data_IF_421583140827
#
_entry.id   IF_421583140827
#
_cell.length_a   1.000
_cell.length_b   1.000
_cell.length_c   1.000
_cell.angle_alpha   90.00
_cell.angle_beta   90.00
_cell.angle_gamma   90.00
#
_symmetry.space_group_name_H-M   'P 1'
#
loop_
_entity.id
_entity.type
_entity.pdbx_description
1 polymer ?
#
# COMPACT_ATOMS: atom_id res chain seq x y z
N UNK A 1 -6.58 26.27 25.96
CA UNK A 1 -5.78 25.14 26.20
C UNK A 1 -5.62 23.69 27.04
N UNK A 2 -6.57 23.44 27.54
CA UNK A 2 -7.32 22.39 27.72
C UNK A 2 -7.70 21.38 26.71
N UNK A 3 -8.84 22.07 26.24
CA UNK A 3 -9.49 21.44 24.97
C UNK A 3 -8.75 21.01 24.00
N UNK A 4 -7.17 21.56 23.80
CA UNK A 4 -6.83 21.16 21.89
C UNK A 4 -5.59 20.05 22.94
N UNK A 5 -5.76 19.59 23.99
CA UNK A 5 -5.06 18.51 24.52
C UNK A 5 -5.54 17.51 24.40
N UNK A 6 -6.88 17.94 24.84
CA UNK A 6 -8.16 16.68 24.84
C UNK A 6 -8.19 15.71 23.10
N UNK A 7 -8.32 17.17 22.26
CA UNK A 7 -8.23 16.59 21.14
C UNK A 7 -7.04 16.02 20.43
N UNK A 8 -5.88 16.01 20.60
CA UNK A 8 -4.54 15.97 20.50
C UNK A 8 -4.97 14.31 20.72
N UNK A 9 -4.91 13.88 22.18
CA UNK A 9 -4.79 13.02 23.18
C UNK A 9 -5.80 11.85 22.17
N UNK A 10 -6.91 12.61 22.07
CA UNK A 10 -8.51 11.70 21.24
C UNK A 10 -7.98 11.45 20.02
N UNK A 11 -7.42 12.20 19.24
CA UNK A 11 -6.87 11.88 17.80
C UNK A 11 -5.46 10.30 17.72
N UNK A 12 -4.38 10.75 18.47
CA UNK A 12 -3.31 9.58 18.31
C UNK A 12 -4.32 8.66 18.95
N UNK A 13 -5.29 8.65 20.34
CA UNK A 13 -5.86 7.36 20.66
C UNK A 13 -6.39 6.50 19.50
N UNK A 14 -7.48 7.21 19.00
CA UNK A 14 -7.83 6.86 17.81
C UNK A 14 -7.45 6.09 16.85
N UNK A 15 -6.21 6.66 16.49
CA UNK A 15 -5.22 5.78 15.61
C UNK A 15 -4.48 4.58 16.41
N UNK A 16 -4.38 4.94 17.21
CA UNK A 16 -3.85 2.98 17.96
C UNK A 16 -4.98 2.17 18.36
N UNK A 17 -6.19 2.94 18.20
CA UNK A 17 -7.48 1.82 18.27
C UNK A 17 -7.91 0.57 17.29
N UNK A 18 -7.41 1.74 16.07
CA UNK A 18 -7.66 1.34 14.87
C UNK A 18 -6.94 0.00 14.58
N UNK A 19 -5.80 -0.18 14.93
CA UNK A 19 -4.84 -1.26 14.80
C UNK A 19 -5.37 -2.61 15.74
N UNK A 20 -6.71 -3.52 15.10
CA UNK A 20 -7.03 -4.59 16.14
C UNK A 20 -6.05 -5.89 15.63
N UNK A 21 -5.04 -6.51 16.50
CA UNK A 21 -4.71 -7.81 16.03
C UNK A 21 -3.01 -7.32 15.94
N UNK A 22 -2.35 -7.40 17.17
CA UNK A 22 -0.88 -8.03 17.01
C UNK A 22 -0.97 -8.93 18.00
N UNK A 23 -1.93 -9.81 17.81
CA UNK A 23 -1.54 -10.87 18.14
C UNK A 23 -0.97 -12.34 17.36
N UNK A 24 -0.24 -12.72 16.97
CA UNK A 24 0.28 -14.10 15.89
C UNK A 24 -0.62 -14.59 16.13
N UNK A 25 -1.54 -14.69 14.53
CA UNK A 25 -2.69 -16.03 14.44
C UNK A 25 -1.38 -17.23 14.53
N UNK A 26 -1.32 -18.53 15.47
CA UNK A 26 -1.04 -19.53 15.28
C UNK A 26 -2.21 -20.02 13.92
N UNK A 27 -1.43 -20.28 13.14
CA UNK A 27 -1.87 -21.26 11.65
C UNK A 27 -1.67 -23.08 12.45
N UNK A 28 -2.76 -23.15 13.01
CA UNK A 28 -2.74 -24.75 12.80
C UNK A 28 -2.74 -25.44 11.12
N UNK A 29 -1.31 -25.44 11.22
CA UNK A 29 -1.55 -26.26 9.11
C UNK A 29 -2.29 -27.38 9.02
N UNK A 30 -3.08 -27.38 8.64
CA UNK A 30 -4.39 -28.41 8.08
C UNK A 30 -3.92 -28.71 7.16
N UNK A 31 -2.89 -30.04 6.87
CA UNK A 31 -2.25 -30.44 5.58
C UNK A 31 -3.77 -31.43 4.86
N UNK A 32 -4.04 -30.51 3.98
CA UNK A 32 -5.18 -31.26 2.91
C UNK A 32 -4.83 -32.34 2.39
N UNK A 33 -5.60 -33.54 2.75
CA UNK A 33 -5.55 -34.92 2.11
C UNK A 33 -5.29 -35.17 0.58
N UNK A 34 -3.44 -35.75 -0.08
CA UNK A 34 -3.60 -36.04 -0.75
C UNK A 34 -4.49 -36.85 -2.11
N UNK A 35 -4.78 -35.97 -3.32
CA UNK A 35 -5.83 -37.43 -3.36
C UNK A 35 -4.49 -38.24 -4.68
N UNK A 36 -5.28 -39.40 -4.48
CA UNK A 36 -4.71 -40.66 -4.97
C UNK A 36 -4.93 -40.53 -6.62
N UNK A 37 -3.60 -40.91 -7.04
CA UNK A 37 -3.14 -40.65 -8.45
C UNK A 37 -4.37 -41.72 -8.96
N UNK A 38 -5.34 -41.38 -9.99
CA UNK A 38 -5.92 -42.23 -11.02
C UNK A 38 -4.81 -42.59 -12.12
N UNK A 39 -4.64 -43.61 -12.80
CA UNK A 39 -3.71 -44.13 -14.13
C UNK A 39 -4.77 -43.74 -14.93
N UNK A 40 -4.80 -42.74 -15.91
CA UNK A 40 -5.49 -43.00 -16.89
C UNK A 40 -5.28 -43.28 -18.31
N UNK A 41 -5.38 -44.35 -19.24
CA UNK A 41 -5.07 -45.29 -20.08
C UNK A 41 -5.50 -44.26 -21.14
N UNK A 42 -4.58 -44.11 -22.14
CA UNK A 42 -4.85 -43.78 -23.73
C UNK A 42 -5.81 -43.99 -24.38
N UNK A 43 -6.42 -42.70 -24.86
CA UNK A 43 -7.84 -43.23 -26.18
C UNK A 43 -7.02 -42.73 -27.27
N UNK A 44 -7.65 -43.06 -28.25
CA UNK A 44 -7.01 -42.04 -29.39
C UNK A 44 -8.02 -41.29 -30.46
N UNK A 45 -6.80 -40.26 -31.14
CA UNK A 45 -7.41 -39.82 -32.26
C UNK A 45 -8.11 -40.17 -33.37
N UNK A 46 -9.22 -39.40 -33.61
CA UNK A 46 -9.33 -39.44 -35.39
C UNK A 46 -9.19 -38.31 -35.83
N UNK A 47 -8.48 -38.16 -36.82
CA UNK A 47 -8.54 -37.05 -37.57
C UNK A 47 -9.66 -36.68 -38.91
N UNK A 48 -9.78 -35.80 -38.99
CA UNK A 48 -10.88 -35.80 -39.98
C UNK A 48 -10.65 -34.43 -40.68
N UNK A 49 -10.11 -34.64 -42.31
CA UNK A 49 -10.15 -33.59 -43.24
C UNK A 49 -11.15 -33.18 -43.51
N UNK A 50 -11.73 -31.72 -44.05
CA UNK A 50 -12.14 -31.44 -45.67
C UNK A 50 -12.25 -30.27 -46.24
N UNK A 51 -10.91 -30.63 -47.08
CA UNK A 51 -11.00 -29.56 -48.75
C UNK A 51 -12.00 -29.23 -48.81
N UNK A 52 -12.43 -28.24 -49.68
CA UNK A 52 -13.29 -27.71 -51.23
C UNK A 52 -13.79 -26.33 -50.92
N UNK A 53 -13.55 -25.25 -52.13
CA UNK A 53 -13.28 -24.57 -53.41
C UNK A 53 -14.23 -23.85 -53.25
N UNK A 54 -14.27 -22.33 -53.70
CA UNK A 54 -13.74 -21.85 -55.07
C UNK A 54 -14.89 -21.34 -55.59
N UNK A 55 -14.73 -20.23 -55.83
CA UNK A 55 -15.60 -19.34 -57.31
C UNK A 55 -16.19 -18.28 -56.95
N UNK A 56 -16.06 -17.14 -57.12
CA UNK A 56 -16.10 -16.28 -58.48
C UNK A 56 -16.16 -14.76 -58.14
N UNK A 57 -15.41 -13.75 -58.90
CA UNK A 57 -15.95 -12.38 -58.79
C UNK A 57 -16.54 -11.82 -59.51
N UNK A 58 -17.23 -10.89 -59.26
CA UNK A 58 -17.45 -9.66 -60.00
C UNK A 58 -17.76 -8.12 -58.98
N UNK A 59 -16.52 -7.34 -59.69
CA UNK A 59 -16.48 -6.18 -59.89
C UNK A 59 -17.54 -4.76 -60.29
N UNK A 60 -17.99 -4.10 -60.31
CA UNK A 60 -18.02 -2.92 -59.13
C UNK A 60 -18.98 -1.85 -59.17
N UNK A 61 -19.20 -1.12 -58.00
CA UNK A 61 -20.05 -0.09 -57.92
C UNK A 61 -19.69 0.55 -56.31
N UNK A 62 -18.85 1.68 -56.41
CA UNK A 62 -18.93 2.46 -55.06
C UNK A 62 -20.28 3.21 -54.83
N UNK A 63 -20.70 3.46 -53.82
CA UNK A 63 -20.65 4.27 -52.78
C UNK A 63 -20.68 4.50 -51.48
N UNK A 64 -21.14 5.33 -50.47
CA UNK A 64 -19.70 5.69 -49.55
C UNK A 64 -19.46 4.72 -48.42
N UNK A 65 -18.17 5.31 -47.94
CA UNK A 65 -17.94 4.13 -46.59
C UNK A 65 -18.38 3.71 -45.21
N UNK A 66 -19.65 3.09 -45.21
CA UNK A 66 -19.58 2.56 -43.84
C UNK A 66 -18.22 1.70 -43.51
N UNK A 67 -18.32 2.39 -41.85
CA UNK A 67 -17.10 1.89 -41.62
C UNK A 67 -17.35 0.37 -40.95
N UNK A 68 -17.08 -0.98 -41.67
CA UNK A 68 -17.11 -2.12 -41.23
C UNK A 68 -17.78 -2.66 -40.02
N UNK A 69 -18.72 -2.67 -39.26
CA UNK A 69 -19.34 -3.04 -38.00
C UNK A 69 -18.56 -4.17 -37.62
N UNK A 70 -17.58 -3.84 -36.41
CA UNK A 70 -16.59 -4.93 -35.80
C UNK A 70 -17.44 -6.12 -35.68
N UNK A 71 -17.41 -7.12 -35.97
CA UNK A 71 -17.83 -8.40 -36.18
C UNK A 71 -18.34 -8.89 -34.29
N UNK A 72 -19.71 -8.26 -34.11
CA UNK A 72 -20.13 -8.56 -32.81
C UNK A 72 -19.86 -10.25 -32.38
N UNK A 73 -18.33 -10.35 -31.79
CA UNK A 73 -18.01 -11.37 -31.30
C UNK A 73 -18.34 -11.95 -30.17
N UNK A 74 -19.83 -12.36 -30.02
CA UNK A 74 -20.41 -13.35 -29.24
C UNK A 74 -19.85 -14.80 -28.94
N UNK A 75 -18.54 -14.45 -29.00
CA UNK A 75 -17.90 -15.92 -28.85
C UNK A 75 -17.60 -15.47 -27.46
N UNK A 76 -18.68 -16.50 -27.22
CA UNK A 76 -18.39 -17.10 -25.46
C UNK A 76 -16.79 -17.44 -25.09
N UNK A 77 -16.33 -16.46 -24.43
CA UNK A 77 -15.07 -17.11 -23.78
C UNK A 77 -14.79 -18.05 -23.88
N UNK A 78 -13.96 -19.34 -23.75
CA UNK A 78 -14.01 -20.27 -23.75
C UNK A 78 -13.87 -21.12 -22.01
N UNK A 79 -14.88 -21.31 -21.65
CA UNK A 79 -14.53 -21.09 -20.23
C UNK A 79 -13.26 -22.04 -19.68
N UNK A 80 -12.76 -21.95 -18.31
CA UNK A 80 -11.83 -22.77 -17.98
C UNK A 80 -11.85 -24.41 -18.02
N UNK A 81 -13.04 -24.75 -18.13
CA UNK A 81 -13.26 -26.25 -17.79
C UNK A 81 -13.18 -26.62 -19.78
N UNK A 82 -13.33 -25.87 -20.38
CA UNK A 82 -13.26 -25.88 -21.53
C UNK A 82 -11.96 -25.98 -21.90
N UNK A 83 -10.96 -25.22 -21.49
CA UNK A 83 -9.35 -25.73 -21.50
C UNK A 83 -8.66 -26.95 -20.77
N UNK A 84 -9.76 -27.31 -20.48
CA UNK A 84 -9.53 -28.69 -19.12
C UNK A 84 -8.60 -28.21 -17.72
N UNK A 85 -9.13 -27.15 -17.27
CA UNK A 85 -8.81 -26.76 -16.19
C UNK A 85 -10.03 -27.70 -14.89
N UNK A 86 -9.74 -27.95 -14.08
CA UNK A 86 -10.98 -28.74 -12.63
C UNK A 86 -11.37 -27.42 -12.33
N UNK A 87 -13.35 -27.71 -12.00
CA UNK A 87 -13.98 -27.05 -11.15
C UNK A 87 -12.74 -25.63 -9.76
N UNK A 88 -12.49 -27.05 -9.64
CA UNK A 88 -11.51 -26.80 -8.00
C UNK A 88 -10.20 -25.42 -8.48
N UNK A 89 -9.60 -25.86 -9.67
CA UNK A 89 -8.45 -25.10 -9.92
C UNK A 89 -8.70 -23.75 -10.31
N UNK A 90 -10.28 -23.59 -11.32
CA UNK A 90 -10.44 -22.20 -11.55
C UNK A 90 -10.85 -21.78 -10.55
N UNK A 91 -11.48 -22.24 -9.35
CA UNK A 91 -12.03 -21.24 -8.29
C UNK A 91 -10.96 -21.01 -7.56
N UNK A 92 -9.83 -21.78 -6.95
CA UNK A 92 -8.61 -21.51 -6.23
C UNK A 92 -7.60 -20.42 -6.93
N UNK A 93 -7.72 -20.29 -8.49
CA UNK A 93 -7.12 -19.37 -9.27
C UNK A 93 -8.28 -17.92 -9.27
N UNK A 94 -9.59 -17.57 -9.26
CA UNK A 94 -10.08 -16.68 -8.89
C UNK A 94 -10.33 -16.21 -7.40
N UNK A 95 -10.09 -17.00 -6.41
CA UNK A 95 -9.82 -16.89 -5.51
C UNK A 95 -8.13 -15.49 -5.34
N UNK A 96 -7.27 -16.84 -5.64
CA UNK A 96 -5.74 -15.96 -5.56
C UNK A 96 -6.28 -14.95 -6.56
N UNK A 97 -6.85 -14.64 -7.80
CA UNK A 97 -6.80 -13.78 -8.21
C UNK A 97 -7.31 -12.10 -7.34
N UNK A 98 -8.83 -12.31 -6.97
CA UNK A 98 -9.48 -11.46 -6.31
C UNK A 98 -8.60 -10.95 -5.22
N UNK A 99 -7.80 -11.90 -4.15
CA UNK A 99 -6.70 -11.81 -3.52
C UNK A 99 -5.64 -10.60 -3.77
N UNK A 100 -4.58 -10.89 -5.06
CA UNK A 100 -3.83 -10.02 -5.64
C UNK A 100 -4.76 -8.57 -6.18
N UNK A 101 -5.65 -8.40 -6.29
CA UNK A 101 -6.44 -7.19 -6.67
C UNK A 101 -6.39 -6.58 -5.62
N UNK A 102 -7.19 -7.37 -4.78
CA UNK A 102 -7.24 -6.36 -3.18
C UNK A 102 -5.98 -5.84 -2.89
N UNK A 103 -4.53 -6.62 -3.12
CA UNK A 103 -3.33 -6.44 -2.73
C UNK A 103 -2.94 -5.23 -2.97
N UNK A 104 -3.00 -5.29 -4.67
CA UNK A 104 -2.58 -4.81 -5.68
C UNK A 104 -3.23 -3.10 -5.43
N UNK A 105 -4.68 -2.95 -5.29
CA UNK A 105 -5.31 -1.92 -5.06
C UNK A 105 -4.86 -1.33 -3.43
N UNK A 106 -4.51 -1.62 -2.20
CA UNK A 106 -4.46 -1.18 -0.86
C UNK A 106 -2.89 -0.59 -1.17
N UNK A 107 -2.14 -1.56 -1.72
CA UNK A 107 -0.77 -0.86 -1.84
C UNK A 107 -0.51 0.34 -2.73
N UNK A 108 -1.66 0.71 -4.15
CA UNK A 108 -1.85 2.04 -4.53
C UNK A 108 -2.06 3.12 -3.75
N UNK A 109 -3.40 2.83 -2.96
CA UNK A 109 -3.70 3.81 -1.80
C UNK A 109 -2.02 4.18 -0.72
N UNK A 110 -2.06 3.19 -0.51
CA UNK A 110 -0.51 3.55 0.33
C UNK A 110 0.45 3.94 -0.12
N UNK A 111 1.18 3.62 -1.72
CA UNK A 111 1.45 4.64 -2.45
C UNK A 111 1.30 6.05 -2.23
N UNK A 112 -0.12 6.43 -2.90
CA UNK A 112 -0.47 7.57 -3.20
C UNK A 112 -0.61 8.53 -2.17
N UNK A 113 -0.73 7.94 -0.34
CA UNK A 113 -1.39 8.45 0.69
C UNK A 113 0.48 8.93 1.16
N UNK A 114 1.25 8.20 1.08
CA UNK A 114 2.75 7.93 1.25
C UNK A 114 3.44 9.17 0.45
N UNK A 115 3.05 9.81 -0.75
CA UNK A 115 3.82 11.11 -1.45
C UNK A 115 2.53 12.30 -0.85
N UNK A 116 1.07 11.80 -0.20
CA UNK A 116 0.49 12.93 0.49
C UNK A 116 1.29 13.42 1.64
N UNK A 117 1.56 12.23 2.43
CA UNK A 117 1.85 12.40 3.74
C UNK A 117 3.54 12.77 3.82
N UNK A 118 4.64 13.19 2.38
CA UNK A 118 5.41 13.70 2.25
C UNK A 118 5.31 15.50 2.48
N UNK A 119 3.99 15.75 2.46
CA UNK A 119 4.17 17.39 2.46
C UNK A 119 3.60 17.57 3.45
N UNK A 120 3.02 17.59 4.60
CA UNK A 120 3.07 18.05 6.01
C UNK A 120 4.55 17.56 6.94
N UNK A 121 4.89 16.56 6.11
CA UNK A 121 6.61 15.84 6.58
C UNK A 121 7.65 16.78 6.42
N UNK A 122 7.17 17.30 4.98
CA UNK A 122 8.34 18.23 4.85
C UNK A 122 8.17 19.59 5.45
N UNK A 123 6.88 19.87 5.62
CA UNK A 123 6.01 21.37 6.42
C UNK A 123 6.79 21.47 8.34
N UNK A 124 6.50 20.42 8.33
CA UNK A 124 6.95 19.97 10.09
C UNK A 124 8.24 20.45 10.42
N UNK A 125 9.08 19.79 9.29
CA UNK A 125 10.63 20.01 9.70
C UNK A 125 11.45 21.08 9.11
N UNK A 126 10.74 21.26 7.99
CA UNK A 126 10.65 23.37 7.81
C UNK A 126 10.69 24.27 8.79
N UNK A 127 9.06 23.78 9.71
CA UNK A 127 8.80 24.93 11.02
C UNK A 127 9.80 24.45 12.09
N UNK A 128 10.30 23.85 11.65
CA UNK A 128 11.19 23.21 13.27
C UNK A 128 11.81 24.14 13.55
N UNK A 129 12.84 25.10 12.44
CA UNK A 129 13.55 26.11 12.41
C UNK A 129 12.95 27.14 13.56
N UNK A 130 11.47 27.78 13.19
CA UNK A 130 10.75 28.08 14.26
C UNK A 130 10.30 27.90 15.38
N UNK A 131 10.40 26.67 15.50
CA UNK A 131 9.70 25.97 17.14
C UNK A 131 10.80 25.94 17.77
N UNK A 132 11.80 25.80 17.57
CA UNK A 132 13.29 24.97 18.52
C UNK A 132 13.79 26.70 19.09
N UNK A 133 13.99 27.69 18.53
CA UNK A 133 14.63 29.20 19.07
C UNK A 133 14.65 29.05 20.32
N UNK A 134 15.41 29.66 20.86
CA UNK A 134 15.43 31.09 22.21
C UNK A 134 14.09 31.72 22.38
N UNK A 135 13.81 32.12 21.31
CA UNK A 135 13.02 33.17 21.28
C UNK A 135 11.68 33.11 20.62
N UNK A 136 11.17 31.44 20.50
CA UNK A 136 10.20 30.76 19.33
C UNK A 136 9.18 31.64 20.38
N UNK A 137 8.30 31.88 18.97
CA UNK A 137 7.03 32.71 19.24
C UNK A 137 5.85 31.40 19.63
N UNK A 138 4.52 31.70 20.48
CA UNK A 138 3.73 30.26 20.57
C UNK A 138 3.20 30.05 19.15
N UNK A 139 2.89 30.91 18.07
CA UNK A 139 2.56 30.60 17.04
C UNK A 139 3.59 29.47 16.11
N UNK A 140 4.61 29.96 16.23
CA UNK A 140 5.38 28.68 15.10
C UNK A 140 5.63 27.45 16.05
N UNK A 141 5.33 27.48 17.22
CA UNK A 141 5.40 26.20 17.98
C UNK A 141 4.33 25.53 17.92
N UNK A 142 2.90 26.50 17.68
CA UNK A 142 1.77 25.56 17.78
C UNK A 142 1.82 24.63 16.08
N UNK A 143 2.26 26.02 15.10
CA UNK A 143 2.03 25.35 13.82
C UNK A 143 2.73 24.31 13.87
N UNK A 144 4.19 24.35 13.86
CA UNK A 144 4.62 23.18 13.83
C UNK A 144 4.24 21.96 14.94
N UNK A 145 3.69 21.76 15.97
CA UNK A 145 2.66 20.84 16.56
C UNK A 145 1.46 20.22 15.82
N UNK A 146 0.80 21.18 15.11
CA UNK A 146 -0.25 21.08 14.12
C UNK A 146 0.20 20.34 12.93
N UNK A 147 1.26 20.57 12.30
CA UNK A 147 1.86 20.10 11.13
C UNK A 147 2.68 18.72 11.20
N UNK A 148 2.90 18.33 12.92
CA UNK A 148 3.25 17.39 13.15
C UNK A 148 2.41 16.12 13.54
N UNK A 149 1.53 16.93 14.10
CA UNK A 149 -0.12 15.66 14.25
C UNK A 149 -0.36 15.34 13.07
N UNK A 150 -0.93 16.47 11.88
CA UNK A 150 -1.12 16.45 10.69
C UNK A 150 -0.56 14.91 10.27
N UNK A 151 0.64 15.28 9.74
CA UNK A 151 1.92 14.43 9.27
C UNK A 151 1.74 13.02 10.14
N UNK A 152 1.90 12.42 11.42
CA UNK A 152 1.27 11.49 11.99
C UNK A 152 0.33 10.89 11.59
N UNK A 153 -0.87 11.74 11.73
CA UNK A 153 -2.49 11.00 11.15
C UNK A 153 -2.77 10.36 9.88
N UNK A 154 -1.84 11.14 8.84
CA UNK A 154 -1.56 10.65 7.41
C UNK A 154 -0.63 9.62 7.39
N UNK A 155 0.18 9.31 8.40
CA UNK A 155 1.41 8.09 7.91
C UNK A 155 1.10 7.07 8.41
N UNK A 156 0.45 7.12 9.81
CA UNK A 156 -0.37 6.43 10.11
C UNK A 156 -1.93 5.35 9.38
N UNK A 157 -2.74 6.27 8.69
CA UNK A 157 -3.34 6.04 7.85
C UNK A 157 -2.45 5.38 6.92
N UNK A 158 -1.55 5.92 6.39
CA UNK A 158 -1.13 5.06 4.83
C UNK A 158 -0.03 4.30 5.62
N UNK A 159 0.44 3.48 6.61
CA UNK A 159 1.13 2.58 7.29
C UNK A 159 -0.41 1.39 6.93
N UNK A 160 -1.56 1.96 7.70
CA UNK A 160 -2.91 0.75 7.65
C UNK A 160 -2.99 0.22 6.41
N UNK A 161 -3.06 0.75 5.29
CA UNK A 161 -3.29 -0.03 3.92
C UNK A 161 -1.71 -0.75 3.48
N UNK A 162 -0.41 -0.59 3.72
CA UNK A 162 0.44 -1.55 3.65
C UNK A 162 0.33 -2.73 4.59
N UNK A 163 -0.09 -2.38 6.17
CA UNK A 163 -0.05 -3.57 6.94
C UNK A 163 -1.10 -4.47 6.85
N UNK A 164 -2.46 -4.08 6.06
CA UNK A 164 -3.46 -4.37 5.93
C UNK A 164 -3.68 -4.99 4.56
N UNK A 165 -3.11 -4.66 3.64
CA UNK A 165 -2.86 -5.50 2.16
C UNK A 165 -2.84 -6.95 2.30
N UNK A 166 -3.24 -8.31 1.83
CA UNK A 166 -3.28 -9.43 1.70
C UNK A 166 -2.06 -9.97 1.80
N UNK A 167 -1.54 -10.81 2.18
CA UNK A 167 -0.37 -11.67 1.67
C UNK A 167 -0.49 -12.83 0.82
N UNK A 168 0.10 -13.04 -0.62
CA UNK A 168 -0.42 -13.84 -1.49
C UNK A 168 1.00 -14.47 -1.47
N UNK A 169 1.17 -15.32 -1.73
CA UNK A 169 2.31 -16.64 -1.69
C UNK A 169 2.93 -16.36 -3.24
N UNK A 170 4.23 -16.31 -3.52
CA UNK A 170 4.62 -15.95 -5.08
C UNK A 170 5.09 -14.76 -4.99
N UNK A 171 4.33 -13.46 -4.43
CA UNK A 171 4.86 -12.39 -4.40
C UNK A 171 5.69 -12.03 -3.26
N UNK A 172 7.08 -12.46 -3.74
CA UNK A 172 8.14 -11.97 -3.13
C UNK A 172 8.88 -10.63 -3.34
N UNK A 173 9.36 -10.12 -2.22
CA UNK A 173 10.06 -8.79 -2.22
C UNK A 173 10.95 -8.77 -2.46
N UNK A 174 11.36 -7.75 -3.97
CA UNK A 174 12.76 -7.97 -4.46
C UNK A 174 12.84 -6.70 -4.98
N UNK A 175 14.13 -6.18 -4.89
CA UNK A 175 14.88 -5.00 -5.29
C UNK A 175 14.69 -3.70 -4.62
N UNK A 176 13.98 -2.97 -4.54
CA UNK A 176 13.46 -1.38 -3.82
C UNK A 176 12.95 -1.38 -2.81
N UNK A 177 11.44 -2.75 -3.24
CA UNK A 177 10.71 -3.12 -2.41
C UNK A 177 11.47 -3.44 -1.04
N UNK A 178 12.47 -4.05 -1.16
CA UNK A 178 13.45 -4.85 -0.04
C UNK A 178 13.65 -3.68 0.78
N UNK A 179 14.68 -2.66 0.03
CA UNK A 179 14.77 -1.60 0.84
C UNK A 179 13.91 -0.26 1.91
N UNK A 180 12.97 -0.49 0.71
CA UNK A 180 11.30 0.39 1.36
C UNK A 180 11.18 -0.45 2.61
N UNK A 181 10.51 -1.88 3.10
CA UNK A 181 10.69 -2.28 4.22
C UNK A 181 11.58 -2.40 5.08
N UNK A 182 13.07 -2.28 4.64
CA UNK A 182 13.80 -2.03 6.00
C UNK A 182 13.80 -0.68 6.07
N UNK A 183 13.84 0.56 5.25
CA UNK A 183 13.22 1.68 5.76
C UNK A 183 12.51 1.75 6.97
N UNK A 184 11.32 1.22 6.47
CA UNK A 184 9.88 0.99 7.00
C UNK A 184 10.47 0.61 8.87
N UNK A 185 11.21 0.03 8.97
CA UNK A 185 11.85 -0.70 10.43
C UNK A 185 12.55 0.11 11.19
N UNK A 186 13.02 1.45 10.61
CA UNK A 186 13.39 2.93 10.95
C UNK A 186 12.47 3.76 11.14
N UNK A 187 11.46 4.27 10.00
CA UNK A 187 10.81 5.47 10.23
C UNK A 187 9.41 5.11 11.28
N UNK A 188 9.12 3.92 11.20
CA UNK A 188 7.96 3.45 11.57
C UNK A 188 7.87 3.59 13.29
N UNK A 189 8.93 2.98 14.19
CA UNK A 189 8.92 3.34 15.46
C UNK A 189 9.66 4.74 15.48
N UNK A 190 10.19 5.55 14.94
CA UNK A 190 10.36 6.99 14.73
C UNK A 190 9.22 7.71 14.79
N UNK A 191 8.52 7.56 13.84
CA UNK A 191 7.05 8.04 13.62
C UNK A 191 6.25 7.65 14.84
N UNK A 192 6.29 6.71 15.92
CA UNK A 192 5.48 7.03 17.17
C UNK A 192 6.49 7.76 17.78
N UNK A 193 7.62 7.80 17.90
CA UNK A 193 8.70 8.23 19.06
C UNK A 193 8.56 9.64 19.03
N UNK A 194 8.50 9.88 17.39
CA UNK A 194 8.58 11.38 17.16
C UNK A 194 7.67 12.16 17.92
N UNK A 195 6.36 12.14 18.07
CA UNK A 195 5.36 12.73 18.29
C UNK A 195 5.32 12.64 19.96
N UNK A 196 5.49 11.47 20.91
CA UNK A 196 5.65 11.75 21.75
C UNK A 196 6.48 12.61 22.46
N UNK A 197 7.95 12.45 22.26
CA UNK A 197 8.75 13.13 22.29
C UNK A 197 8.92 14.91 22.22
N UNK A 198 7.84 14.83 21.45
CA UNK A 198 7.33 16.54 20.77
C UNK A 198 6.56 17.41 21.70
N UNK A 199 5.68 16.28 22.06
CA UNK A 199 4.65 16.47 22.70
C UNK A 199 5.30 17.13 24.51
N UNK A 200 6.55 16.10 24.47
CA UNK A 200 7.03 16.56 26.19
C UNK A 200 8.14 17.84 25.91
N UNK A 201 8.64 17.83 24.97
CA UNK A 201 9.02 19.00 24.39
C UNK A 201 8.20 20.30 24.59
N UNK A 202 7.14 20.33 23.51
CA UNK A 202 6.07 21.36 23.84
C UNK A 202 5.58 21.78 25.23
N UNK A 203 5.34 20.75 26.28
CA UNK A 203 5.00 20.97 27.82
C UNK A 203 5.87 22.27 28.21
N UNK A 204 7.22 21.21 28.07
CA UNK A 204 8.27 22.48 28.55
C UNK A 204 8.43 23.41 27.91
N UNK A 205 8.43 23.72 26.44
CA UNK A 205 8.37 24.66 25.88
C UNK A 205 7.43 25.84 26.74
N UNK A 206 6.10 25.15 26.82
CA UNK A 206 4.94 26.24 27.10
C UNK A 206 4.94 26.20 28.94
N UNK A 207 5.93 25.92 29.64
CA UNK A 207 5.98 26.56 30.52
C UNK A 207 7.06 27.48 30.91
N UNK A 208 8.02 28.23 29.62
CA UNK A 208 9.09 28.42 29.58
C UNK A 208 10.43 27.73 30.05
N UNK A 209 10.39 26.73 30.26
CA UNK A 209 11.80 26.09 30.14
C UNK A 209 12.26 25.60 28.82
N UNK A 210 13.88 25.21 28.98
CA UNK A 210 14.70 24.69 28.46
C UNK A 210 13.98 22.93 28.73
N UNK A 211 14.11 22.89 26.85
CA UNK A 211 13.75 21.38 26.29
C UNK A 211 15.06 20.16 27.26
N UNK A 212 15.13 19.28 27.82
CA UNK A 212 15.72 18.50 28.99
C UNK A 212 15.06 17.14 29.03
N UNK A 213 16.21 16.33 29.62
CA UNK A 213 16.06 15.22 29.64
C UNK A 213 15.41 14.17 28.25
N UNK A 214 14.53 13.37 28.46
CA UNK A 214 14.68 12.17 27.22
C UNK A 214 14.01 13.37 25.85
N UNK A 215 13.54 14.52 26.05
CA UNK A 215 12.25 15.46 25.53
C UNK A 215 13.41 16.22 24.38
N UNK A 216 14.75 15.93 24.89
CA UNK A 216 15.73 16.86 23.87
C UNK A 216 16.02 15.73 22.80
N UNK A 217 15.88 14.13 22.98
CA UNK A 217 15.91 13.60 21.94
C UNK A 217 14.84 13.50 20.58
N UNK A 218 13.69 14.87 21.36
CA UNK A 218 12.68 14.68 19.65
C UNK A 218 13.49 15.37 18.16
N UNK A 219 14.37 16.18 18.33
CA UNK A 219 15.17 16.58 17.48
C UNK A 219 15.90 15.85 16.52
N UNK A 220 16.66 15.09 17.11
CA UNK A 220 17.71 14.07 16.59
C UNK A 220 16.82 12.37 15.88
N UNK A 221 15.88 12.33 16.87
CA UNK A 221 14.94 11.07 16.42
C UNK A 221 13.92 11.73 15.13
N UNK A 222 13.69 12.87 15.24
CA UNK A 222 12.50 13.31 13.74
C UNK A 222 13.46 13.45 12.61
N UNK A 223 14.85 13.88 12.75
CA UNK A 223 15.86 13.86 11.28
C UNK A 223 15.66 12.28 10.88
N UNK A 224 16.19 11.64 11.88
CA UNK A 224 16.84 10.06 11.60
C UNK A 224 15.36 9.59 10.82
N UNK A 225 13.88 10.28 11.56
CA UNK A 225 12.72 9.02 11.51
C UNK A 225 12.49 10.00 9.73
N UNK A 226 12.25 10.90 9.73
CA UNK A 226 12.25 12.12 8.14
C UNK A 226 12.67 11.31 6.74
N UNK A 227 14.54 11.27 7.14
CA UNK A 227 15.45 10.92 6.44
C UNK A 227 15.09 9.49 5.46
N UNK A 228 14.73 8.55 6.71
CA UNK A 228 14.05 7.33 6.85
C UNK A 228 12.94 7.28 5.47
N UNK A 229 12.00 7.93 6.44
CA UNK A 229 11.20 8.09 5.40
C UNK A 229 10.73 8.29 3.80
N UNK A 230 11.87 9.75 3.36
CA UNK A 230 12.21 10.15 2.64
C UNK A 230 13.07 8.99 1.96
N UNK A 231 13.88 8.46 2.06
CA UNK A 231 14.55 7.27 1.56
C UNK A 231 13.91 6.49 1.25
N UNK A 232 12.69 5.90 1.77
CA UNK A 232 11.42 4.82 1.71
C UNK A 232 11.04 5.07 0.18
N UNK A 233 10.65 6.40 0.29
CA UNK A 233 9.61 7.33 -0.77
C UNK A 233 10.79 6.80 -2.07
N UNK A 234 11.81 7.24 -1.76
CA UNK A 234 12.70 7.51 -2.74
C UNK A 234 12.88 6.18 -3.33
N UNK A 235 13.12 5.30 -2.65
CA UNK A 235 13.69 3.75 -3.06
C UNK A 235 12.44 3.15 -3.79
N UNK A 236 11.07 3.29 -4.21
CA UNK A 236 9.93 2.85 -4.48
C UNK A 236 9.74 3.42 -5.88
N UNK A 237 10.14 5.18 -5.96
CA UNK A 237 9.91 6.29 -6.74
C UNK A 237 10.39 6.13 -7.94
N UNK A 238 12.02 6.19 -8.13
CA UNK A 238 12.77 5.86 -9.00
C UNK A 238 13.02 4.43 -9.36
N UNK A 239 12.57 4.23 -10.68
CA UNK A 239 13.16 3.41 -11.35
C UNK A 239 14.02 3.59 -12.22
N UNK A 240 15.28 2.17 -11.14
CA UNK A 240 16.55 2.42 -11.72
C UNK A 240 15.99 1.17 -13.38
#
# INVERSE_FOLDING_TARGET
MKLIRLRFIALTALALTLVPGLLPAQTTETTPPQPAQQDQKPSPNPQNQNAGQSGSQSKPTTPPTELPNAPSSSKTEPSLEDLGFSASQAQGDAQRQALLDKRTHMLKIHQRMGLITAVPLLATVISSAGAGGKSTSTTSRDLHAALGGATATLYFTTAYFAIRAPRVSGTETRGPIRVHKALAWIHGPGMILTPILGEMAFEQKSKGEKVHGIASAHGPVAIVTAGAFGAALLSVSVKF
#
